data_IF_506621562473
#
_entry.id   IF_506621562473
#
_cell.length_a   1.000
_cell.length_b   1.000
_cell.length_c   1.000
_cell.angle_alpha   90.00
_cell.angle_beta   90.00
_cell.angle_gamma   90.00
#
_symmetry.space_group_name_H-M   'P 1'
#
loop_
_entity.id
_entity.type
_entity.pdbx_description
1 polymer ?
#
# COMPACT_ATOMS: atom_id res chain seq x y z
N UNK A 1 -26.60 -14.46 11.93
CA UNK A 1 -24.96 -15.17 11.42
C UNK A 1 -24.30 -14.75 10.43
N UNK A 2 -25.02 -14.98 9.16
CA UNK A 2 -24.57 -13.90 8.10
C UNK A 2 -23.87 -12.52 7.99
N UNK A 3 -25.10 -11.71 8.71
CA UNK A 3 -24.79 -10.18 8.90
C UNK A 3 -24.07 -9.86 9.87
N UNK A 4 -23.37 -10.93 11.00
CA UNK A 4 -22.01 -10.40 11.69
C UNK A 4 -20.81 -11.24 11.00
N UNK A 5 -21.32 -11.86 10.19
CA UNK A 5 -19.84 -11.88 9.28
C UNK A 5 -19.11 -10.88 8.47
N UNK A 6 -20.43 -10.25 7.85
CA UNK A 6 -20.67 -9.53 6.91
C UNK A 6 -20.23 -8.11 7.65
N UNK A 7 -20.28 -7.52 8.77
CA UNK A 7 -19.76 -6.46 9.59
C UNK A 7 -18.24 -6.97 10.24
N UNK A 8 -17.90 -8.23 10.03
CA UNK A 8 -16.22 -8.26 10.29
C UNK A 8 -15.89 -8.26 9.28
N UNK A 9 -16.34 -8.51 8.13
CA UNK A 9 -15.15 -8.38 6.96
C UNK A 9 -15.20 -6.76 6.54
N UNK A 10 -16.40 -6.41 6.42
CA UNK A 10 -16.73 -4.69 6.18
C UNK A 10 -15.88 -3.43 7.46
N UNK A 11 -15.79 -4.31 8.50
CA UNK A 11 -14.71 -3.84 9.23
C UNK A 11 -13.53 -3.63 9.20
N UNK A 12 -12.93 -5.17 8.73
CA UNK A 12 -11.45 -5.57 7.97
C UNK A 12 -10.84 -4.51 6.71
N UNK A 13 -11.98 -4.64 5.74
CA UNK A 13 -11.98 -3.62 4.46
C UNK A 13 -11.69 -2.30 4.82
N UNK A 14 -12.81 -1.56 6.10
CA UNK A 14 -12.41 -0.39 6.41
C UNK A 14 -11.03 0.02 6.95
N UNK A 15 -10.84 -0.78 7.94
CA UNK A 15 -9.51 -0.69 8.64
C UNK A 15 -8.18 -0.99 7.79
N UNK A 16 -8.60 -1.23 6.62
CA UNK A 16 -7.70 -1.33 5.69
C UNK A 16 -7.12 -0.25 4.81
N UNK A 17 -8.32 0.68 4.78
CA UNK A 17 -8.38 1.82 4.11
C UNK A 17 -8.29 2.97 4.84
N UNK A 18 -8.53 2.31 6.33
CA UNK A 18 -8.62 3.87 7.71
C UNK A 18 -6.87 3.95 7.78
N UNK A 19 -6.20 2.69 7.52
CA UNK A 19 -4.31 3.09 7.50
C UNK A 19 -3.78 3.66 6.49
N UNK A 20 -3.98 3.24 4.81
CA UNK A 20 -3.99 3.94 4.21
C UNK A 20 -4.14 5.69 4.04
N UNK A 21 -5.75 6.13 4.45
CA UNK A 21 -6.27 7.46 4.99
C UNK A 21 -5.30 8.39 6.09
N UNK A 22 -4.87 7.52 7.11
CA UNK A 22 -3.90 7.74 7.83
C UNK A 22 -2.84 8.42 7.30
N UNK A 23 -1.59 7.38 6.98
CA UNK A 23 -0.88 7.46 5.95
C UNK A 23 -0.67 8.81 4.93
N UNK A 24 -1.93 8.92 4.63
CA UNK A 24 -2.12 9.73 3.30
C UNK A 24 -2.21 11.38 4.39
N UNK A 25 -3.13 11.38 5.29
CA UNK A 25 -3.42 12.50 6.23
C UNK A 25 -1.61 13.08 6.65
N UNK A 26 -1.00 11.88 7.16
CA UNK A 26 0.09 12.40 8.01
C UNK A 26 1.04 12.78 6.62
N UNK A 27 0.80 12.55 5.23
CA UNK A 27 1.99 13.02 4.22
C UNK A 27 1.43 14.88 3.92
N UNK A 28 -0.10 14.94 3.62
CA UNK A 28 -0.62 15.96 3.44
C UNK A 28 -0.35 16.74 4.69
N UNK A 29 -0.10 16.83 5.95
CA UNK A 29 0.04 17.06 6.69
C UNK A 29 1.76 18.15 6.99
N UNK A 30 2.07 17.33 6.52
CA UNK A 30 3.69 17.57 6.55
C UNK A 30 4.20 18.38 5.03
N UNK A 31 3.50 17.96 3.89
CA UNK A 31 3.67 18.71 2.36
C UNK A 31 2.97 19.73 2.21
N UNK A 32 2.10 19.47 2.76
CA UNK A 32 0.45 20.62 2.48
C UNK A 32 0.21 20.22 0.92
N UNK A 33 0.84 19.17 0.22
CA UNK A 33 0.18 18.94 -1.28
C UNK A 33 -0.31 17.62 -1.35
N UNK A 34 -1.02 17.45 -1.94
CA UNK A 34 -2.06 16.04 -2.46
C UNK A 34 -1.57 15.44 -3.41
N UNK A 35 -0.61 14.40 -2.67
CA UNK A 35 0.15 12.98 -3.23
C UNK A 35 -0.97 12.28 -4.14
N UNK A 36 -1.35 12.27 -5.35
CA UNK A 36 -2.28 11.39 -6.07
C UNK A 36 -1.61 9.85 -6.29
N UNK A 37 -0.38 9.92 -6.13
CA UNK A 37 0.68 8.98 -6.35
C UNK A 37 0.74 7.68 -5.07
N UNK A 38 0.48 8.41 -4.25
CA UNK A 38 0.29 7.66 -2.49
C UNK A 38 -0.16 6.54 -3.29
N UNK A 39 -1.19 6.47 -3.23
CA UNK A 39 -1.55 4.60 -3.68
C UNK A 39 -0.64 3.77 -4.46
N UNK A 40 -0.10 4.42 -5.72
CA UNK A 40 0.52 3.55 -5.88
C UNK A 40 2.10 3.50 -5.21
N UNK A 41 2.48 4.53 -4.72
CA UNK A 41 3.60 3.52 -3.83
C UNK A 41 3.39 3.01 -2.56
N UNK A 42 2.28 3.02 -2.30
CA UNK A 42 1.54 1.69 -1.71
C UNK A 42 1.82 0.12 -2.23
N UNK A 43 1.32 0.60 -3.60
CA UNK A 43 1.37 -0.75 -4.42
C UNK A 43 2.88 -0.87 -4.83
N UNK A 44 3.77 -0.26 -5.12
CA UNK A 44 5.37 0.03 -5.02
C UNK A 44 5.89 -1.39 -4.24
N UNK A 45 5.43 -0.94 -2.84
CA UNK A 45 5.71 -1.67 -1.44
C UNK A 45 5.24 -3.06 -1.82
N UNK A 46 3.69 -3.22 -2.27
CA UNK A 46 3.15 -4.51 -2.02
C UNK A 46 3.84 -5.81 -2.82
N UNK A 47 4.76 -5.04 -4.65
CA UNK A 47 4.93 -5.36 -5.18
C UNK A 47 6.50 -5.83 -4.72
N UNK A 48 7.10 -5.18 -4.06
CA UNK A 48 8.60 -5.56 -3.43
C UNK A 48 8.21 -6.41 -2.36
N UNK A 49 7.45 -6.56 -1.39
CA UNK A 49 7.46 -7.94 -0.97
C UNK A 49 7.07 -8.87 -1.63
N UNK A 50 6.30 -8.75 -2.68
CA UNK A 50 6.05 -10.39 -3.41
C UNK A 50 7.04 -10.68 -3.67
N UNK A 51 8.14 -9.49 -4.33
CA UNK A 51 9.26 -9.78 -5.21
C UNK A 51 9.85 -11.06 -3.80
N UNK A 52 10.58 -10.33 -3.10
CA UNK A 52 11.26 -10.35 -1.71
C UNK A 52 10.63 -12.02 -1.56
N UNK A 53 9.25 -11.81 -0.71
CA UNK A 53 8.71 -13.39 -0.78
C UNK A 53 8.80 -14.29 -1.24
N UNK A 54 8.30 -14.53 -2.59
CA UNK A 54 7.49 -15.10 -3.37
C UNK A 54 9.00 -15.74 -4.70
N UNK A 55 9.33 -14.26 -4.66
CA UNK A 55 10.62 -14.82 -6.10
C UNK A 55 11.90 -15.25 -5.37
N UNK A 56 11.83 -14.19 -4.38
CA UNK A 56 13.68 -14.48 -3.68
C UNK A 56 13.54 -15.73 -2.38
N UNK A 57 12.37 -16.24 -2.27
CA UNK A 57 12.19 -17.02 -0.96
C UNK A 57 12.57 -16.35 0.36
N UNK A 58 12.72 -15.36 0.54
CA UNK A 58 12.83 -14.46 1.79
C UNK A 58 12.47 -14.48 2.84
N UNK A 59 12.55 -14.91 4.00
CA UNK A 59 11.83 -14.69 5.48
C UNK A 59 11.05 -13.24 5.81
N UNK A 60 9.76 -13.62 5.79
CA UNK A 60 8.77 -12.12 6.12
C UNK A 60 9.18 -10.81 6.54
N UNK A 61 10.01 -11.08 8.00
CA UNK A 61 10.42 -10.04 8.06
C UNK A 61 11.99 -9.54 7.06
N UNK A 62 12.29 -10.01 6.65
CA UNK A 62 13.40 -9.52 5.44
C UNK A 62 12.83 -8.22 4.45
N UNK A 63 11.55 -9.46 4.04
CA UNK A 63 10.73 -9.06 2.97
C UNK A 63 9.76 -7.53 3.38
N UNK A 64 9.53 -7.20 4.31
CA UNK A 64 9.00 -6.21 5.11
C UNK A 64 9.92 -5.27 5.24
N UNK A 65 11.20 -5.17 6.07
CA UNK A 65 12.38 -4.18 6.02
C UNK A 65 12.67 -3.46 4.65
N UNK A 66 12.70 -4.69 3.95
CA UNK A 66 12.82 -4.77 2.48
C UNK A 66 12.05 -3.68 1.52
N UNK A 67 11.05 -3.84 1.44
CA UNK A 67 9.61 -3.25 1.18
C UNK A 67 9.79 -2.09 1.32
N UNK A 68 9.86 -1.84 2.73
CA UNK A 68 9.80 -0.32 3.39
C UNK A 68 11.09 0.33 3.00
N UNK A 69 11.94 0.32 2.78
CA UNK A 69 13.60 0.31 2.22
C UNK A 69 13.35 0.88 0.48
N UNK A 70 12.25 -0.16 -0.03
CA UNK A 70 12.84 0.25 -1.18
C UNK A 70 11.31 1.24 -1.62
N UNK A 71 10.16 1.08 -1.15
CA UNK A 71 9.12 1.88 -1.09
C UNK A 71 9.57 3.35 -0.76
N UNK A 72 10.73 3.82 0.41
CA UNK A 72 11.76 4.94 0.69
C UNK A 72 12.01 5.30 -0.05
N UNK A 73 13.07 4.75 -1.41
CA UNK A 73 13.60 4.91 -2.30
C UNK A 73 13.14 5.08 -3.63
N UNK A 74 12.11 4.49 -4.01
CA UNK A 74 11.09 4.89 -4.96
C UNK A 74 10.68 6.71 -4.43
N UNK A 75 10.08 6.64 -2.87
CA UNK A 75 9.66 8.11 -2.61
C UNK A 75 10.82 9.30 -2.93
N UNK A 76 11.42 9.28 -2.26
CA UNK A 76 12.78 9.97 -2.90
C UNK A 76 13.40 10.36 -4.44
N UNK A 77 13.29 8.75 -5.27
CA UNK A 77 13.37 9.21 -6.63
C UNK A 77 12.46 9.99 -7.08
N UNK A 78 10.82 9.37 -7.18
CA UNK A 78 9.70 10.38 -7.41
C UNK A 78 10.05 11.69 -7.20
N UNK A 79 10.19 11.91 -5.68
CA UNK A 79 10.69 13.48 -5.39
C UNK A 79 11.73 14.34 -5.76
N UNK A 80 12.57 13.71 -6.19
CA UNK A 80 13.35 14.27 -6.95
C UNK A 80 13.71 14.34 -8.32
N UNK A 81 12.96 13.29 -9.29
CA UNK A 81 12.66 13.45 -10.68
C UNK A 81 11.26 14.29 -10.54
N UNK A 82 10.52 14.20 -10.13
CA UNK A 82 9.25 14.58 -10.45
C UNK A 82 8.76 16.03 -9.80
N UNK A 83 9.25 16.34 -8.76
CA UNK A 83 8.22 17.08 -8.22
C UNK A 83 9.73 18.13 -7.68
N UNK A 84 11.15 17.91 -7.19
CA UNK A 84 12.11 18.76 -6.95
C UNK A 84 11.97 20.12 -8.15
N UNK A 85 12.08 19.80 -9.12
CA UNK A 85 12.01 21.13 -10.33
C UNK A 85 10.94 22.21 -9.92
N UNK A 86 9.67 21.53 -10.04
CA UNK A 86 8.48 22.43 -10.37
C UNK A 86 9.05 23.27 -8.61
N UNK A 87 9.36 22.28 -6.98
CA UNK A 87 9.21 23.53 -6.37
C UNK A 87 10.29 23.92 -6.35
N UNK A 88 11.41 24.04 -6.49
CA UNK A 88 12.43 24.92 -6.44
C UNK A 88 12.15 25.93 -7.91
N UNK A 89 11.13 25.77 -8.47
CA UNK A 89 10.46 26.92 -9.80
C UNK A 89 9.25 27.54 -9.08
N UNK A 90 9.01 27.09 -7.83
CA UNK A 90 8.04 27.74 -7.19
C UNK A 90 6.79 27.99 -8.24
N UNK A 91 6.46 26.74 -8.73
CA UNK A 91 5.33 26.36 -9.77
C UNK A 91 3.93 26.39 -9.18
N UNK A 92 2.48 27.14 -9.66
CA UNK A 92 1.29 26.55 -9.06
C UNK A 92 1.39 25.26 -8.60
N UNK A 93 0.23 25.48 -7.39
CA UNK A 93 -0.19 23.85 -7.01
C UNK A 93 -0.23 22.62 -8.32
N UNK A 94 -1.87 23.69 -8.68
CA UNK A 94 -2.14 22.47 -10.03
C UNK A 94 -1.32 21.90 -11.23
N UNK A 95 0.34 22.50 -11.03
CA UNK A 95 1.32 22.13 -11.89
C UNK A 95 2.17 20.47 -11.03
N UNK A 96 2.05 20.67 -9.61
CA UNK A 96 2.18 19.76 -9.30
C UNK A 96 1.23 18.26 -8.71
N UNK A 97 -0.22 18.80 -8.89
CA UNK A 97 -1.05 18.08 -8.83
C UNK A 97 -1.06 17.41 -10.33
N UNK A 98 -0.66 18.12 -11.63
CA UNK A 98 -0.32 17.42 -12.73
C UNK A 98 0.58 16.30 -12.57
N UNK A 99 1.49 17.15 -12.03
CA UNK A 99 2.78 16.31 -11.81
C UNK A 99 2.44 14.58 -11.12
N UNK A 100 1.53 15.01 -10.15
CA UNK A 100 1.43 13.56 -9.39
C UNK A 100 0.30 12.78 -10.12
N UNK A 101 -0.17 13.26 -11.14
CA UNK A 101 -1.09 12.38 -11.67
C UNK A 101 -0.55 11.44 -12.68
N UNK A 102 0.33 12.45 -13.38
CA UNK A 102 1.39 11.75 -14.69
C UNK A 102 2.49 10.40 -14.07
N UNK A 103 2.70 10.93 -12.54
CA UNK A 103 3.40 10.09 -11.87
C UNK A 103 3.08 8.91 -11.69
N UNK A 104 1.47 8.60 -11.21
CA UNK A 104 0.69 7.47 -10.82
C UNK A 104 0.42 6.90 -12.14
N UNK A 105 -0.14 7.16 -13.45
CA UNK A 105 -0.73 6.40 -14.36
C UNK A 105 1.04 6.50 -14.86
N UNK A 106 2.04 6.65 -14.92
CA UNK A 106 3.31 6.18 -15.22
C UNK A 106 3.65 4.87 -14.55
N UNK A 107 3.60 5.43 -13.12
CA UNK A 107 3.78 3.76 -12.02
C UNK A 107 3.24 2.32 -12.33
N UNK A 108 1.67 2.59 -12.43
CA UNK A 108 0.65 1.82 -12.76
C UNK A 108 1.05 1.12 -13.91
N UNK A 109 0.91 1.72 -15.14
CA UNK A 109 1.84 1.55 -16.23
C UNK A 109 2.65 0.45 -16.07
N UNK A 110 3.73 0.95 -15.35
CA UNK A 110 5.78 0.33 -15.13
C UNK A 110 4.96 -0.87 -15.01
N UNK A 111 4.44 -0.61 -13.59
CA UNK A 111 4.31 -2.28 -13.13
C UNK A 111 3.36 -3.10 -14.01
N UNK A 112 2.75 -2.83 -14.53
CA UNK A 112 1.28 -3.34 -14.67
C UNK A 112 2.57 -4.14 -16.54
N UNK A 113 3.41 -3.62 -16.67
CA UNK A 113 4.80 -4.08 -18.06
C UNK A 113 5.30 -4.95 -17.53
N UNK A 114 5.98 -4.77 -16.21
CA UNK A 114 7.03 -5.91 -15.61
C UNK A 114 6.40 -6.56 -14.75
N UNK A 115 4.81 -6.64 -14.42
CA UNK A 115 4.13 -8.04 -13.49
C UNK A 115 3.31 -8.81 -14.49
N UNK A 116 2.87 -8.13 -15.05
CA UNK A 116 1.66 -8.35 -16.08
C UNK A 116 0.34 -7.89 -15.38
N UNK A 117 -0.93 -7.71 -16.46
CA UNK A 117 -2.15 -7.56 -15.32
C UNK A 117 -2.89 -8.50 -14.76
N UNK A 118 -2.17 -9.89 -14.80
CA UNK A 118 -2.89 -10.71 -13.70
C UNK A 118 -2.45 -11.11 -12.10
N UNK A 119 -3.42 -11.01 -11.50
CA UNK A 119 -3.70 -11.07 -10.18
C UNK A 119 -2.39 -11.68 -9.34
N UNK A 120 -1.73 -11.31 -8.36
CA UNK A 120 -0.93 -12.02 -7.76
C UNK A 120 -1.29 -12.23 -6.27
N UNK A 121 -1.52 -13.38 -6.05
CA UNK A 121 -1.54 -14.01 -4.70
C UNK A 121 -0.04 -14.30 -3.45
N UNK A 122 -0.62 -13.91 -2.91
CA UNK A 122 0.23 -13.83 -1.24
C UNK A 122 0.40 -15.20 -1.15
N UNK A 123 1.40 -15.60 -0.55
CA UNK A 123 1.26 -16.95 0.35
C UNK A 123 0.49 -16.91 1.92
N UNK A 124 -0.21 -17.28 2.25
CA UNK A 124 -0.10 -17.45 3.55
C UNK A 124 0.89 -17.11 4.76
N UNK A 125 1.14 -16.49 4.80
CA UNK A 125 2.33 -16.04 5.73
C UNK A 125 2.08 -16.48 7.25
N UNK A 126 1.35 -16.30 7.55
CA UNK A 126 0.46 -17.45 8.90
C UNK A 126 -0.35 -18.41 8.76
N UNK A 127 0.31 -19.81 9.14
CA UNK A 127 -0.02 -20.84 9.15
C UNK A 127 -0.60 -21.36 10.18
N UNK A 128 -1.54 -19.99 10.90
CA UNK A 128 -2.80 -19.95 12.04
C UNK A 128 -4.21 -21.06 10.96
N UNK A 129 -4.60 -22.00 11.96
CA UNK A 129 -5.41 -22.61 11.57
C UNK A 129 -6.78 -21.46 11.46
N UNK A 130 -7.51 -21.18 10.61
CA UNK A 130 -8.32 -20.50 10.70
C UNK A 130 -9.34 -20.37 12.09
N UNK A 131 -9.97 -19.30 12.67
CA UNK A 131 -10.93 -19.60 13.83
C UNK A 131 -12.33 -20.16 12.56
N UNK A 132 -12.80 -21.27 13.11
CA UNK A 132 -13.82 -20.97 12.39
C UNK A 132 -15.14 -21.23 13.32
N UNK A 133 -15.74 -20.09 12.89
CA UNK A 133 -16.89 -19.61 13.59
C UNK A 133 -18.02 -19.85 12.70
N UNK A 134 -19.24 -21.01 13.32
CA UNK A 134 -20.00 -20.97 12.85
C UNK A 134 -20.13 -21.27 11.16
N UNK A 135 -19.23 -22.29 10.72
CA UNK A 135 -19.37 -22.75 9.55
C UNK A 135 -18.49 -21.73 8.42
N UNK A 136 -17.59 -20.60 8.65
CA UNK A 136 -17.09 -19.45 7.87
C UNK A 136 -15.47 -19.54 8.88
N UNK A 137 -14.89 -18.65 8.07
CA UNK A 137 -13.11 -19.14 8.31
C UNK A 137 -13.14 -17.59 8.55
N UNK A 138 -12.59 -17.08 9.99
CA UNK A 138 -12.06 -15.14 9.92
C UNK A 138 -10.63 -15.87 10.22
N UNK A 139 -10.25 -14.37 9.31
CA UNK A 139 -8.47 -14.90 9.19
C UNK A 139 -7.94 -13.98 11.02
N UNK A 140 -7.16 -14.62 11.19
CA UNK A 140 -6.35 -14.28 12.59
C UNK A 140 -5.82 -12.55 11.92
N UNK A 141 -5.31 -12.50 10.74
CA UNK A 141 -4.68 -11.41 9.96
C UNK A 141 -5.55 -9.98 10.34
N UNK A 142 -6.99 -10.74 9.74
CA UNK A 142 -8.48 -9.32 10.27
C UNK A 142 -8.53 -8.48 10.86
N UNK A 143 -8.61 -10.04 12.19
CA UNK A 143 -8.43 -9.26 13.39
C UNK A 143 -6.89 -8.16 13.92
N UNK A 144 -5.90 -9.12 13.54
CA UNK A 144 -4.37 -7.79 13.82
C UNK A 144 -4.92 -7.03 13.13
N UNK A 145 -5.43 -6.82 11.97
CA UNK A 145 -5.33 -5.27 11.10
C UNK A 145 -6.41 -4.66 11.21
N UNK A 146 -7.61 -4.74 12.21
CA UNK A 146 -8.80 -3.94 12.79
C UNK A 146 -8.03 -3.84 14.37
N UNK A 147 -7.48 -4.20 14.80
CA UNK A 147 -6.28 -3.92 16.10
C UNK A 147 -5.53 -2.70 16.30
N UNK A 148 -4.80 -3.21 15.31
CA UNK A 148 -3.88 -2.20 14.87
C UNK A 148 -4.34 -0.65 14.07
N UNK A 149 -5.87 -0.36 13.76
CA UNK A 149 -6.20 0.37 13.00
C UNK A 149 -6.49 1.11 14.28
N UNK A 150 -7.11 0.39 15.31
CA UNK A 150 -7.71 1.48 16.38
C UNK A 150 -6.78 1.95 17.58
N UNK A 151 -5.54 0.89 17.63
CA UNK A 151 -4.30 2.05 18.45
C UNK A 151 -3.63 2.92 17.74
#
# INVERSE_FOLDING_TARGET
>A
MKFLFQIINGLHIGSIYALVALGYSMVYGIVKLINFAHGDIIMVGAYAAYVLLVLCGLPVWVAVIGSIVFCALAGVLIERIAYRRLLVKEAPRISLLITAIGVSIFLQNLFQLIFTSSGKSFPSIFNYEPIVMAERQVSIVSLITIVTTVV
#
